data_IF_589071029422
#
_entry.id   IF_589071029422
#
_cell.length_a   1.000
_cell.length_b   1.000
_cell.length_c   1.000
_cell.angle_alpha   90.00
_cell.angle_beta   90.00
_cell.angle_gamma   90.00
#
_symmetry.space_group_name_H-M   'P 1'
#
loop_
_entity.id
_entity.type
_entity.pdbx_description
1 polymer ?
#
# COMPACT_ATOMS: atom_id res chain seq x y z
N UNK A 1 73.96 -24.90 -9.42
CA UNK A 1 72.57 -24.79 -8.20
C UNK A 1 70.81 -24.90 -9.07
N UNK A 2 70.55 -26.08 -8.68
CA UNK A 2 69.58 -26.34 -8.84
C UNK A 2 68.43 -26.02 -8.43
N UNK A 3 67.47 -25.34 -8.89
CA UNK A 3 66.58 -24.56 -8.42
C UNK A 3 65.33 -24.84 -8.34
N UNK A 4 64.57 -25.65 -7.17
CA UNK A 4 63.59 -26.13 -7.10
C UNK A 4 62.19 -25.33 -7.45
N UNK A 5 61.46 -26.16 -8.76
CA UNK A 5 60.31 -25.49 -8.85
C UNK A 5 58.99 -26.05 -7.82
N UNK A 6 58.68 -24.92 -7.03
CA UNK A 6 57.43 -25.51 -6.35
C UNK A 6 56.45 -26.07 -7.65
N UNK A 7 55.93 -27.06 -7.26
CA UNK A 7 54.52 -27.57 -8.17
C UNK A 7 53.42 -26.80 -7.68
N UNK A 8 53.18 -25.63 -8.55
CA UNK A 8 51.47 -24.97 -8.42
C UNK A 8 50.69 -26.47 -8.81
N UNK A 9 50.18 -27.23 -7.48
CA UNK A 9 48.67 -27.81 -7.58
C UNK A 9 47.75 -27.24 -8.37
N UNK A 10 47.17 -27.75 -9.23
CA UNK A 10 45.86 -27.32 -9.67
C UNK A 10 44.63 -28.38 -9.48
N UNK A 11 44.06 -27.08 -9.37
CA UNK A 11 42.47 -28.08 -8.85
C UNK A 11 41.96 -28.82 -9.92
N UNK A 12 41.28 -29.98 -8.78
CA UNK A 12 40.24 -30.94 -9.15
C UNK A 12 39.39 -30.81 -9.82
N UNK A 13 38.90 -31.46 -10.63
CA UNK A 13 37.37 -31.60 -11.41
C UNK A 13 36.71 -31.71 -10.29
N UNK A 14 36.94 -32.95 -9.30
CA UNK A 14 36.35 -33.45 -8.02
C UNK A 14 35.88 -32.27 -7.47
N UNK A 15 36.89 -31.43 -7.23
CA UNK A 15 36.83 -30.16 -6.02
C UNK A 15 35.78 -28.86 -6.50
N UNK A 16 35.75 -29.01 -7.82
CA UNK A 16 35.04 -28.24 -8.08
C UNK A 16 33.19 -28.77 -8.43
N UNK A 17 33.15 -30.06 -8.63
CA UNK A 17 31.94 -30.87 -8.99
C UNK A 17 31.00 -30.60 -7.20
N UNK A 18 31.72 -31.07 -6.05
CA UNK A 18 31.45 -31.02 -4.68
C UNK A 18 30.94 -29.50 -4.34
N UNK A 19 32.11 -28.02 -4.79
CA UNK A 19 31.41 -27.15 -4.64
C UNK A 19 30.05 -27.15 -5.04
N UNK A 20 30.01 -27.37 -6.53
CA UNK A 20 28.37 -26.91 -7.06
C UNK A 20 27.63 -27.79 -6.72
N UNK A 21 27.87 -28.54 -6.28
CA UNK A 21 26.87 -29.46 -5.74
C UNK A 21 26.32 -29.08 -4.29
N UNK A 22 27.27 -28.78 -3.56
CA UNK A 22 27.13 -27.88 -1.78
C UNK A 22 26.27 -26.42 -2.05
N UNK A 23 26.85 -25.81 -3.22
CA UNK A 23 25.88 -24.69 -3.84
C UNK A 23 24.72 -24.64 -4.47
N UNK A 24 24.29 -26.04 -4.90
CA UNK A 24 22.65 -26.51 -4.99
C UNK A 24 22.16 -26.46 -4.14
N UNK A 25 22.18 -27.42 -3.51
CA UNK A 25 21.31 -27.62 -2.04
C UNK A 25 21.00 -26.85 -1.56
N UNK A 26 22.30 -25.66 -0.95
CA UNK A 26 21.97 -24.11 -0.13
C UNK A 26 20.87 -23.87 -0.58
N UNK A 27 21.20 -23.12 -2.28
CA UNK A 27 20.43 -22.31 -2.68
C UNK A 27 19.08 -22.65 -2.66
N UNK A 28 18.40 -23.89 -2.88
CA UNK A 28 17.11 -24.10 -2.55
C UNK A 28 16.37 -23.84 -1.08
N UNK A 29 17.30 -24.26 -0.17
CA UNK A 29 16.95 -24.02 1.16
C UNK A 29 16.69 -22.38 1.28
N UNK A 30 17.72 -21.81 1.01
CA UNK A 30 17.71 -20.07 0.91
C UNK A 30 16.32 -19.25 0.25
N UNK A 31 15.63 -20.06 -0.77
CA UNK A 31 14.75 -19.14 -1.78
C UNK A 31 13.11 -19.82 -0.45
N UNK A 32 13.43 -20.85 -0.49
CA UNK A 32 11.98 -21.28 1.03
C UNK A 32 12.11 -20.16 1.92
N UNK A 33 12.72 -20.27 2.95
CA UNK A 33 12.76 -19.12 3.94
C UNK A 33 12.48 -17.53 3.56
N UNK A 34 13.10 -17.26 1.94
CA UNK A 34 12.56 -15.54 1.76
C UNK A 34 11.13 -15.66 1.58
N UNK A 35 10.23 -16.61 1.02
CA UNK A 35 8.90 -15.90 0.53
C UNK A 35 7.63 -16.16 2.10
N UNK A 36 8.25 -16.56 2.86
CA UNK A 36 7.63 -16.40 4.16
C UNK A 36 8.09 -15.15 4.80
N UNK A 37 9.13 -14.49 4.80
CA UNK A 37 9.54 -13.36 5.26
C UNK A 37 8.96 -12.07 4.56
N UNK A 38 8.58 -12.34 3.29
CA UNK A 38 7.66 -11.01 2.57
C UNK A 38 6.50 -10.82 2.75
N UNK A 39 5.85 -11.85 2.99
CA UNK A 39 4.32 -11.55 3.28
C UNK A 39 4.40 -10.75 5.03
N UNK A 40 5.13 -11.38 5.94
CA UNK A 40 5.09 -11.14 7.02
C UNK A 40 4.98 -9.38 6.95
N UNK A 41 5.90 -8.22 6.06
CA UNK A 41 7.00 -7.37 5.69
C UNK A 41 5.52 -6.51 5.17
N UNK A 42 4.77 -7.53 4.26
CA UNK A 42 3.45 -6.51 3.40
C UNK A 42 2.51 -6.11 4.42
N UNK A 43 2.00 -7.33 5.48
CA UNK A 43 1.27 -6.98 6.60
C UNK A 43 2.03 -5.80 7.39
N UNK A 44 3.13 -5.77 8.12
CA UNK A 44 3.37 -5.19 8.64
C UNK A 44 3.27 -3.66 8.01
N UNK A 45 3.55 -3.26 6.87
CA UNK A 45 3.54 -2.24 6.12
C UNK A 45 2.08 -1.45 5.87
N UNK A 46 1.20 -2.61 5.86
CA UNK A 46 -0.23 -2.53 5.18
C UNK A 46 -0.75 -2.02 6.40
N UNK A 47 -0.03 -2.42 8.01
CA UNK A 47 -1.07 -1.79 9.26
C UNK A 47 -0.74 -0.70 9.74
N UNK A 48 0.96 -0.41 9.01
CA UNK A 48 1.53 1.06 8.93
C UNK A 48 0.48 2.22 8.30
N UNK A 49 0.57 1.68 7.25
CA UNK A 49 0.10 2.73 5.96
C UNK A 49 -1.63 3.05 6.19
N UNK A 50 -2.00 1.80 7.07
CA UNK A 50 -3.58 1.85 7.07
C UNK A 50 -3.67 3.05 8.35
N UNK A 51 -3.09 2.70 9.64
CA UNK A 51 -3.16 3.77 10.63
C UNK A 51 -2.52 5.28 10.11
N UNK A 52 -1.51 5.76 9.32
CA UNK A 52 -0.93 6.76 9.21
C UNK A 52 -2.00 7.64 8.07
N UNK A 53 -3.21 6.23 7.49
CA UNK A 53 -4.03 7.14 6.39
C UNK A 53 -5.51 7.42 7.80
N UNK A 54 -5.68 6.41 8.81
CA UNK A 54 -6.89 7.03 9.52
C UNK A 54 -6.32 8.04 10.49
N UNK A 55 -4.86 7.99 10.85
CA UNK A 55 -4.72 9.53 11.65
C UNK A 55 -4.71 11.06 10.74
N UNK A 56 -4.54 10.80 9.38
CA UNK A 56 -5.07 11.90 8.62
C UNK A 56 -6.46 12.04 8.18
N UNK A 57 -7.22 11.23 8.35
CA UNK A 57 -8.51 11.49 8.44
C UNK A 57 -9.35 12.14 9.39
N UNK A 58 -8.77 11.62 10.51
CA UNK A 58 -9.36 12.09 11.97
C UNK A 58 -8.55 13.41 12.06
N UNK A 59 -7.77 13.40 11.54
CA UNK A 59 -6.86 14.75 11.19
C UNK A 59 -7.51 15.96 10.75
N UNK A 60 -7.93 15.37 9.41
CA UNK A 60 -8.85 16.65 8.59
C UNK A 60 -10.13 16.68 8.99
N UNK A 61 -11.05 15.81 9.98
CA UNK A 61 -11.94 15.58 10.46
C UNK A 61 -12.19 16.86 11.47
N UNK A 62 -11.23 16.91 12.61
CA UNK A 62 -10.59 17.85 13.25
C UNK A 62 -10.63 19.21 12.97
N UNK A 63 -10.30 19.09 11.85
CA UNK A 63 -9.64 20.71 11.09
C UNK A 63 -10.94 21.21 10.76
N UNK A 64 -12.07 20.36 9.98
CA UNK A 64 -13.05 20.55 8.75
C UNK A 64 -14.22 20.18 9.43
N UNK A 65 -14.02 19.33 10.14
CA UNK A 65 -15.61 18.66 11.02
C UNK A 65 -16.53 17.83 10.45
N UNK A 66 -15.72 17.47 9.17
CA UNK A 66 -16.10 16.73 7.91
C UNK A 66 -15.07 15.87 7.60
N UNK A 67 -15.33 14.68 7.21
CA UNK A 67 -14.00 13.59 6.41
C UNK A 67 -14.29 13.86 5.11
N UNK A 68 -13.18 13.69 4.51
CA UNK A 68 -12.63 14.46 3.50
C UNK A 68 -13.55 13.65 2.27
N UNK A 69 -14.65 14.57 1.72
CA UNK A 69 -15.62 14.65 0.61
C UNK A 69 -16.16 15.83 0.07
N UNK A 70 -16.60 16.07 -1.01
CA UNK A 70 -17.32 16.87 -1.69
C UNK A 70 -18.42 17.28 -1.81
N UNK A 71 -18.93 18.33 -1.02
CA UNK A 71 -20.57 18.79 -0.81
C UNK A 71 -20.89 19.32 -2.31
N UNK A 72 -19.79 19.35 -3.02
CA UNK A 72 -19.87 20.25 -4.58
C UNK A 72 -19.18 19.56 -5.66
N UNK A 73 -18.98 18.53 -5.80
CA UNK A 73 -18.94 17.43 -7.20
C UNK A 73 -19.78 16.45 -7.35
N UNK A 74 -21.28 17.38 -7.19
CA UNK A 74 -22.10 15.90 -7.49
C UNK A 74 -22.27 15.44 -8.86
N UNK A 75 -22.28 15.63 -9.85
CA UNK A 75 -22.11 14.96 -10.89
C UNK A 75 -21.17 14.48 -11.53
N UNK A 76 -20.13 13.99 -10.69
CA UNK A 76 -19.92 12.73 -11.36
C UNK A 76 -19.40 12.01 -10.28
N UNK A 77 -18.75 10.58 -9.74
CA UNK A 77 -18.18 9.51 -9.46
C UNK A 77 -17.48 10.56 -8.61
N UNK A 78 -17.18 9.89 -7.50
CA UNK A 78 -16.15 10.70 -6.53
C UNK A 78 -14.72 10.57 -7.16
N UNK A 79 -13.74 12.22 -7.06
CA UNK A 79 -12.35 12.49 -7.23
C UNK A 79 -11.20 12.01 -6.63
N UNK A 80 -11.29 10.88 -7.04
CA UNK A 80 -9.84 10.58 -5.79
C UNK A 80 -8.81 11.18 -6.38
N UNK A 81 -8.38 11.99 -7.39
CA UNK A 81 -7.59 13.04 -6.99
C UNK A 81 -7.72 14.24 -6.23
N UNK A 82 -8.76 14.58 -6.00
CA UNK A 82 -9.18 15.55 -5.10
C UNK A 82 -9.36 15.35 -3.62
N UNK A 83 -9.90 13.99 -3.50
CA UNK A 83 -10.01 13.13 -2.02
C UNK A 83 -8.20 13.10 -1.32
N UNK A 84 -7.23 12.64 -2.40
CA UNK A 84 -5.94 12.57 -2.51
C UNK A 84 -5.23 13.94 -2.24
N UNK A 85 -5.50 14.74 -2.76
CA UNK A 85 -5.17 16.18 -2.33
C UNK A 85 -5.54 16.96 -1.42
N UNK A 86 -6.60 16.92 -0.81
CA UNK A 86 -7.46 16.87 0.29
C UNK A 86 -6.59 16.32 1.71
N UNK A 87 -5.92 15.24 1.47
CA UNK A 87 -5.24 14.94 2.12
C UNK A 87 -3.25 15.45 2.19
N UNK A 88 -3.13 15.40 0.83
CA UNK A 88 -1.87 15.50 0.39
C UNK A 88 -1.56 17.09 0.28
N UNK A 89 -1.95 17.99 0.31
CA UNK A 89 -2.27 19.80 0.15
C UNK A 89 -2.54 20.78 0.94
N UNK A 90 -2.63 21.66 1.41
CA UNK A 90 -3.00 22.38 2.09
C UNK A 90 -4.31 22.38 1.68
N UNK A 91 -5.28 23.09 2.89
CA UNK A 91 -6.86 22.79 2.33
C UNK A 91 -7.40 24.61 3.51
N UNK A 92 -8.31 24.95 2.15
CA UNK A 92 -9.19 26.17 2.85
C UNK A 92 -10.10 25.30 3.81
N UNK A 93 -10.95 26.36 4.60
CA UNK A 93 -12.18 25.71 5.26
C UNK A 93 -13.64 25.11 4.28
N UNK A 94 -13.23 25.45 3.21
CA UNK A 94 -14.21 24.39 2.87
C UNK A 94 -13.73 23.05 2.20
N UNK A 95 -12.31 22.97 2.48
CA UNK A 95 -12.12 21.45 2.25
C UNK A 95 -11.14 21.12 0.70
N UNK A 96 -11.17 23.02 0.11
CA UNK A 96 -9.98 22.92 -1.20
C UNK A 96 -8.86 22.79 -1.18
N UNK A 97 -8.41 21.64 -2.28
CA UNK A 97 -7.06 21.60 -1.98
C UNK A 97 -5.83 22.70 -2.27
N UNK A 98 -4.92 23.50 -2.36
CA UNK A 98 -3.77 23.97 -2.62
C UNK A 98 -2.83 23.89 -2.53
N UNK A 99 -1.48 23.75 -3.55
CA UNK A 99 -0.24 22.69 -3.55
C UNK A 99 0.33 24.28 -2.50
N UNK A 100 0.20 25.60 -2.32
CA UNK A 100 0.75 26.65 -1.28
C UNK A 100 -0.27 26.85 -0.47
N UNK A 101 0.29 27.30 0.96
CA UNK A 101 0.02 27.49 2.21
C UNK A 101 -0.56 29.10 1.94
N UNK A 102 -1.92 29.75 2.30
CA UNK A 102 -2.12 30.65 2.28
C UNK A 102 -2.87 31.12 3.58
N UNK A 103 -3.24 32.28 4.21
CA UNK A 103 -4.16 32.51 5.02
C UNK A 103 -5.63 32.26 4.77
N UNK A 104 -5.72 31.75 3.22
CA UNK A 104 -6.93 30.73 2.40
C UNK A 104 -6.65 29.56 2.70
N UNK A 105 -5.90 29.09 2.30
CA UNK A 105 -5.40 27.33 2.58
C UNK A 105 -4.23 27.04 3.74
N UNK A 106 -5.05 27.25 4.79
CA UNK A 106 -3.65 27.11 5.75
C UNK A 106 -3.65 25.62 6.78
N UNK A 107 -5.13 24.54 6.27
CA UNK A 107 -5.24 23.59 7.28
C UNK A 107 -4.86 22.46 6.34
N UNK A 108 -3.91 21.50 6.92
CA UNK A 108 -3.08 20.60 6.40
C UNK A 108 -1.51 21.05 5.90
N UNK A 109 -1.09 20.32 5.55
CA UNK A 109 -1.45 18.72 4.41
C UNK A 109 -1.18 17.59 5.63
N UNK A 110 -1.95 16.78 5.79
CA UNK A 110 -2.15 15.49 7.04
C UNK A 110 -1.02 14.25 6.67
N UNK A 111 -0.75 14.01 5.24
CA UNK A 111 0.23 13.26 5.15
C UNK A 111 1.14 14.01 3.77
N UNK A 112 2.27 13.61 3.86
CA UNK A 112 3.53 13.98 2.71
C UNK A 112 3.36 13.51 1.79
N UNK A 113 3.06 11.61 1.88
CA UNK A 113 2.70 10.90 0.79
C UNK A 113 1.78 10.19 0.92
N UNK A 114 0.68 10.14 -0.19
CA UNK A 114 -0.70 9.17 0.26
C UNK A 114 0.16 7.64 0.22
N UNK A 115 -0.47 7.07 1.53
CA UNK A 115 -0.13 5.63 1.96
C UNK A 115 -0.34 4.85 0.51
N UNK A 116 0.36 3.68 0.34
CA UNK A 116 0.53 2.63 -0.80
C UNK A 116 0.03 0.97 -0.06
N UNK A 117 -1.18 0.64 -0.58
CA UNK A 117 -1.14 -0.91 -0.28
C UNK A 117 -0.06 -1.76 -0.85
N UNK A 118 0.49 -2.43 0.14
CA UNK A 118 1.81 -3.21 -0.06
C UNK A 118 1.17 -4.60 -1.06
N UNK A 119 0.08 -5.05 -0.90
CA UNK A 119 -0.28 -6.27 -1.40
C UNK A 119 -1.18 -6.25 -3.17
N UNK A 120 -0.69 -5.24 -3.82
CA UNK A 120 -0.56 -4.72 -5.23
C UNK A 120 0.14 -5.42 -5.52
N UNK A 121 0.04 -6.26 -6.84
CA UNK A 121 0.81 -7.41 -7.69
C UNK A 121 0.90 -7.02 -9.20
N UNK A 122 0.72 -5.85 -9.55
CA UNK A 122 -0.11 -5.21 -10.65
C UNK A 122 2.05 -4.66 -11.37
N UNK A 123 1.55 -4.11 -12.71
CA UNK A 123 2.26 -3.29 -13.06
C UNK A 123 2.48 -1.71 -13.00
N UNK A 124 1.19 -1.58 -13.26
CA UNK A 124 0.71 -0.07 -12.84
C UNK A 124 0.61 0.38 -11.16
N UNK A 125 1.83 1.40 -11.24
CA UNK A 125 1.99 2.00 -9.64
C UNK A 125 0.32 2.90 -9.30
N UNK A 126 0.22 3.38 -10.10
CA UNK A 126 -1.03 4.59 -10.30
C UNK A 126 -1.94 3.99 -9.10
N UNK A 127 -2.22 2.62 -9.59
CA UNK A 127 -2.85 1.79 -8.91
C UNK A 127 -3.56 0.95 -7.16
N UNK A 128 -2.09 1.58 -6.50
CA UNK A 128 -1.53 0.96 -5.42
C UNK A 128 -2.24 1.86 -4.38
N UNK A 129 -2.33 3.65 -5.05
CA UNK A 129 -3.17 4.36 -4.16
C UNK A 129 -5.07 4.86 -4.18
N UNK A 130 -5.06 3.65 -5.63
CA UNK A 130 -6.75 3.91 -5.87
C UNK A 130 -7.45 4.42 -4.46
N UNK A 131 -8.50 4.81 -4.93
CA UNK A 131 -9.59 4.74 -3.71
C UNK A 131 -10.67 4.57 -3.68
N UNK A 132 -11.79 3.74 -3.56
CA UNK A 132 -12.74 3.74 -3.87
C UNK A 132 -13.64 4.28 -3.27
N UNK A 133 -14.22 6.07 -3.45
CA UNK A 133 -15.47 6.33 -2.38
C UNK A 133 -16.60 5.92 -2.45
N UNK A 134 -17.17 5.74 -1.55
CA UNK A 134 -18.40 5.37 -0.54
C UNK A 134 -18.96 6.71 -0.57
N UNK A 135 -20.32 7.13 -1.12
CA UNK A 135 -21.31 8.70 -0.68
C UNK A 135 -22.18 7.83 -0.30
N UNK A 136 -23.01 6.75 -0.15
CA UNK A 136 -24.38 6.16 -0.09
C UNK A 136 -24.10 5.31 1.32
N UNK A 137 -24.97 5.55 2.58
CA UNK A 137 -25.02 4.89 3.48
C UNK A 137 -25.68 3.33 3.27
N UNK A 138 -25.05 2.93 2.19
CA UNK A 138 -25.63 1.31 2.06
C UNK A 138 -23.65 0.78 2.88
N UNK A 139 -24.15 -0.07 4.18
CA UNK A 139 -22.85 -0.81 4.58
C UNK A 139 -21.97 -0.73 3.65
N UNK A 140 -20.57 -0.30 3.79
CA UNK A 140 -19.01 -0.77 3.34
C UNK A 140 -19.53 -2.08 3.05
N UNK A 141 -19.82 -3.19 3.95
CA UNK A 141 -19.15 -4.32 3.80
C UNK A 141 -20.01 -4.98 2.53
N UNK A 142 -21.47 -4.47 2.39
CA UNK A 142 -22.40 -5.03 1.36
C UNK A 142 -21.82 -4.68 -0.07
N UNK A 143 -21.43 -3.44 -0.39
CA UNK A 143 -21.32 -2.95 -1.46
C UNK A 143 -19.57 -3.40 -2.16
N UNK A 144 -18.69 -3.19 -1.03
CA UNK A 144 -17.73 -3.88 -0.94
C UNK A 144 -17.27 -5.48 -1.27
N UNK A 145 -18.17 -6.35 -0.52
CA UNK A 145 -18.46 -7.62 -1.28
C UNK A 145 -19.03 -7.78 -3.14
N UNK A 146 -19.59 -6.98 -3.35
CA UNK A 146 -20.17 -6.95 -4.93
C UNK A 146 -19.37 -6.17 -5.30
N UNK A 147 -18.19 -5.47 -4.79
CA UNK A 147 -17.06 -4.81 -5.70
C UNK A 147 -16.02 -5.81 -6.20
N UNK A 148 -15.59 -6.53 -4.90
CA UNK A 148 -14.68 -7.15 -4.40
C UNK A 148 -14.75 -8.51 -5.37
N UNK A 149 -16.49 -9.53 -4.99
CA UNK A 149 -16.50 -10.45 -6.14
C UNK A 149 -16.81 -10.00 -7.32
N UNK A 150 -16.76 -8.45 -8.35
CA UNK A 150 -17.33 -8.32 -9.86
C UNK A 150 -15.31 -8.07 -10.32
N UNK A 151 -14.99 -8.69 -9.41
CA UNK A 151 -13.23 -8.43 -10.16
C UNK A 151 -12.49 -7.05 -10.56
N UNK A 152 -12.42 -6.22 -10.19
CA UNK A 152 -12.44 -5.18 -10.54
C UNK A 152 -10.75 -4.73 -9.86
N UNK A 153 -10.08 -5.70 -9.77
CA UNK A 153 -8.39 -6.00 -9.63
C UNK A 153 -7.72 -5.26 -8.79
N UNK A 154 -7.17 -5.66 -7.45
CA UNK A 154 -6.11 -6.04 -6.77
C UNK A 154 -5.61 -5.08 -5.98
N UNK A 155 -6.11 -3.84 -5.91
CA UNK A 155 -5.57 -2.49 -5.57
C UNK A 155 -6.20 -1.42 -4.75
N UNK A 156 -5.51 -1.16 -3.81
CA UNK A 156 -5.75 0.51 -3.19
C UNK A 156 -6.28 0.44 -2.24
N UNK A 157 -7.58 1.47 -1.79
CA UNK A 157 -7.77 1.65 -0.63
C UNK A 157 -9.78 1.67 -0.61
N UNK A 158 -10.37 1.45 0.10
CA UNK A 158 -11.85 1.71 0.00
C UNK A 158 -11.86 2.52 1.17
N UNK A 159 -13.00 3.85 1.26
CA UNK A 159 -12.85 4.60 1.65
C UNK A 159 -14.59 5.00 1.84
N UNK A 160 -15.61 5.16 3.04
CA UNK A 160 -16.62 5.98 3.05
C UNK A 160 -16.27 7.55 3.29
N UNK A 161 -17.22 8.12 2.77
CA UNK A 161 -16.74 9.56 3.06
C UNK A 161 -17.78 10.00 4.64
N UNK A 162 -18.52 9.03 4.56
CA UNK A 162 -19.49 9.58 5.97
C UNK A 162 -19.10 9.33 7.26
N UNK A 163 -18.48 8.19 7.32
CA UNK A 163 -18.23 7.85 8.84
C UNK A 163 -16.57 7.61 8.95
N UNK A 164 -15.67 7.97 7.80
CA UNK A 164 -14.30 8.23 7.86
C UNK A 164 -13.62 6.62 7.68
N UNK A 165 -14.57 5.90 7.42
CA UNK A 165 -13.86 4.12 7.81
C UNK A 165 -13.15 4.04 6.51
N UNK A 166 -11.71 3.37 6.25
CA UNK A 166 -11.40 3.53 5.42
C UNK A 166 -10.40 2.05 5.56
N UNK A 167 -10.56 0.81 4.42
CA UNK A 167 -10.16 -0.10 4.33
C UNK A 167 -9.44 -1.27 3.50
N UNK A 168 -8.49 -1.78 3.12
CA UNK A 168 -7.32 -1.96 1.83
C UNK A 168 -8.55 -2.96 0.98
N UNK A 169 -8.07 -3.01 -0.06
CA UNK A 169 -8.42 -3.50 -1.22
C UNK A 169 -7.38 -4.10 -1.23
N UNK A 170 -7.73 -6.09 -0.86
CA UNK A 170 -6.39 -7.11 -0.66
C UNK A 170 -7.31 -8.35 -1.65
N UNK A 171 -8.06 -7.94 -3.20
CA UNK A 171 -8.71 -8.55 -3.87
C UNK A 171 -9.07 -9.54 -3.53
N UNK A 172 -9.86 -10.18 -4.69
CA UNK A 172 -10.98 -11.38 -4.36
C UNK A 172 -10.44 -13.03 -3.44
N UNK A 173 -9.88 -12.69 -2.95
CA UNK A 173 -9.24 -13.83 -2.42
C UNK A 173 -8.61 -13.25 -1.11
N UNK A 174 -8.89 -11.70 -0.41
CA UNK A 174 -8.11 -11.43 1.00
C UNK A 174 -9.15 -10.64 1.45
N UNK A 175 -10.41 -10.76 1.47
CA UNK A 175 -11.15 -10.33 2.93
C UNK A 175 -10.66 -11.42 3.87
N UNK A 176 -9.72 -11.46 4.67
CA UNK A 176 -9.34 -12.41 5.71
C UNK A 176 -9.81 -11.55 6.53
N UNK A 177 -11.20 -11.62 7.12
CA UNK A 177 -11.87 -10.87 8.57
C UNK A 177 -11.27 -10.79 9.51
N UNK A 178 -9.51 -11.02 9.44
CA UNK A 178 -8.47 -10.58 10.24
C UNK A 178 -8.23 -9.08 10.06
N UNK A 179 -8.47 -8.48 9.08
CA UNK A 179 -8.54 -7.08 8.76
C UNK A 179 -9.57 -6.10 8.69
N UNK A 180 -10.77 -6.78 9.02
CA UNK A 180 -11.95 -6.06 8.81
C UNK A 180 -12.36 -4.68 10.39
N UNK A 181 -11.38 -5.47 11.43
CA UNK A 181 -11.65 -4.97 12.59
C UNK A 181 -10.41 -3.97 13.33
N UNK A 182 -9.83 -3.94 12.41
CA UNK A 182 -8.76 -2.97 12.69
C UNK A 182 -8.91 -1.31 12.94
#
# INVERSE_FOLDING_TARGET
>A
MLRKRNAQAGFSLAELLIVIAIIGVLATVVVMNMKGSETGAKEAKLKANLKIFREALIAYNADHGFFPCTQNDYNNSGNETTFKRQLTWYTDASGRPSKTKSDRYRFGPYVQKFPENPFYTGTDKSRMTKVVIDRTHERILSELQKAVAAGSGNYGWYYEAKSGNVVPNLGGSAFSDKYCYF
#
